data_IF_434003610755
#
_entry.id   IF_434003610755
#
_cell.length_a   1.000
_cell.length_b   1.000
_cell.length_c   1.000
_cell.angle_alpha   90.00
_cell.angle_beta   90.00
_cell.angle_gamma   90.00
#
_symmetry.space_group_name_H-M   'P 1'
#
loop_
_entity.id
_entity.type
_entity.pdbx_description
1 polymer ?
#
# COMPACT_ATOMS: atom_id res chain seq x y z
N UNK A 1 0.38 15.42 -14.61
CA UNK A 1 1.01 15.11 -13.56
C UNK A 1 1.18 13.54 -13.06
N UNK A 2 2.09 13.08 -13.20
CA UNK A 2 1.72 11.59 -12.38
C UNK A 2 2.08 11.61 -10.82
N UNK A 3 1.11 10.56 -9.87
CA UNK A 3 1.06 10.51 -8.61
C UNK A 3 1.04 9.08 -8.20
N UNK A 4 1.76 8.97 -7.49
CA UNK A 4 2.36 7.65 -6.48
C UNK A 4 1.84 7.78 -5.12
N UNK A 5 0.86 6.88 -5.00
CA UNK A 5 0.03 6.45 -3.36
C UNK A 5 0.57 5.50 -2.92
N UNK A 6 1.25 6.04 -1.84
CA UNK A 6 1.98 4.45 -0.84
C UNK A 6 0.86 4.40 0.34
N UNK A 7 0.14 3.07 0.18
CA UNK A 7 -0.83 2.86 1.32
C UNK A 7 -0.90 1.43 1.30
N UNK A 8 -0.40 1.05 2.53
CA UNK A 8 -0.40 -0.58 3.09
C UNK A 8 -1.79 -1.39 3.42
N UNK A 9 -2.66 -0.46 3.23
CA UNK A 9 -3.96 -0.39 3.78
C UNK A 9 -4.98 -0.70 2.73
N UNK A 10 -4.56 -0.38 1.10
CA UNK A 10 -5.10 0.14 0.11
C UNK A 10 -6.10 -0.80 -0.08
N UNK A 11 -7.83 -0.58 -0.35
CA UNK A 11 -8.71 -1.74 -0.46
C UNK A 11 -8.57 -2.12 -2.31
N UNK A 12 -9.16 -3.75 -1.56
CA UNK A 12 -8.86 -4.46 -2.88
C UNK A 12 -9.75 -5.16 -3.58
N UNK A 13 -11.35 -4.61 -2.76
CA UNK A 13 -12.65 -4.90 -3.16
C UNK A 13 -13.34 -3.92 -2.59
N UNK A 14 -14.82 -4.18 -2.79
CA UNK A 14 -15.59 -2.92 -1.86
C UNK A 14 -16.00 -3.34 -0.74
N UNK A 15 -15.65 -4.71 -0.30
CA UNK A 15 -15.78 -5.34 1.18
C UNK A 15 -14.52 -4.77 2.63
N UNK A 16 -13.59 -4.40 1.84
CA UNK A 16 -12.41 -3.64 2.18
C UNK A 16 -12.88 -2.64 3.09
N UNK A 17 -13.20 -2.59 4.18
CA UNK A 17 -13.53 -1.39 4.42
C UNK A 17 -11.77 -0.39 5.24
N UNK A 18 -10.68 -0.93 5.46
CA UNK A 18 -9.13 -0.81 5.33
C UNK A 18 -9.17 0.42 4.18
N UNK A 19 -8.51 1.80 4.39
CA UNK A 19 -8.35 2.45 3.33
C UNK A 19 -9.53 2.65 2.24
N UNK A 20 -10.44 2.94 2.67
CA UNK A 20 -11.39 3.51 2.10
C UNK A 20 -11.40 4.98 1.22
N UNK A 21 -11.30 5.51 1.99
CA UNK A 21 -11.30 7.22 2.42
C UNK A 21 -9.70 7.46 1.46
N UNK A 22 -8.83 6.74 1.43
CA UNK A 22 -7.31 6.86 0.57
C UNK A 22 -8.01 6.26 -1.02
N UNK A 23 -9.20 5.50 -1.17
CA UNK A 23 -9.47 4.99 -2.49
C UNK A 23 -10.52 5.84 -3.11
N UNK A 24 -11.10 6.49 -2.44
CA UNK A 24 -11.94 7.69 -2.53
C UNK A 24 -11.33 8.89 -3.00
N UNK A 25 -10.14 9.21 -2.48
CA UNK A 25 -9.32 10.43 -2.73
C UNK A 25 -8.41 10.33 -4.23
N UNK A 26 -7.96 8.76 -4.25
CA UNK A 26 -7.28 8.69 -5.53
C UNK A 26 -8.35 8.59 -6.55
N UNK A 27 -9.80 8.13 -6.37
CA UNK A 27 -11.09 8.03 -7.13
C UNK A 27 -11.55 9.48 -7.47
N UNK A 28 -10.97 10.61 -6.98
CA UNK A 28 -11.72 12.06 -7.00
C UNK A 28 -10.17 12.37 -7.74
N UNK A 29 -9.15 12.50 -7.74
CA UNK A 29 -8.05 12.81 -8.36
C UNK A 29 -8.21 11.93 -10.01
N UNK A 30 -8.17 10.83 -10.03
CA UNK A 30 -8.60 10.43 -11.53
C UNK A 30 -9.60 10.86 -12.00
N UNK A 31 -10.68 11.27 -11.34
CA UNK A 31 -11.76 12.04 -12.07
C UNK A 31 -11.64 13.13 -12.59
N UNK A 32 -10.76 13.62 -11.72
CA UNK A 32 -10.05 15.40 -12.30
C UNK A 32 -9.03 15.26 -13.49
N UNK A 33 -8.91 14.28 -13.98
CA UNK A 33 -7.79 13.72 -15.14
C UNK A 33 -6.20 13.45 -14.40
N UNK A 34 -6.02 13.34 -13.00
CA UNK A 34 -5.04 13.51 -12.51
C UNK A 34 -4.01 11.90 -12.96
N UNK A 35 -3.20 11.73 -13.31
CA UNK A 35 -2.52 9.89 -13.45
C UNK A 35 -2.40 9.82 -12.17
N UNK A 36 -3.01 8.70 -11.10
CA UNK A 36 -2.81 8.20 -9.89
C UNK A 36 -2.11 6.65 -9.87
N UNK A 37 -0.79 6.06 -9.46
CA UNK A 37 -0.61 4.85 -9.47
C UNK A 37 -0.70 4.62 -8.06
N UNK A 38 -0.94 3.58 -7.14
CA UNK A 38 -1.02 3.43 -6.13
C UNK A 38 0.14 2.05 -5.84
N UNK A 39 0.80 2.11 -4.70
CA UNK A 39 1.25 0.83 -4.29
C UNK A 39 1.30 0.18 -3.09
N UNK A 40 0.59 -0.35 -3.15
CA UNK A 40 -0.39 -1.47 -1.81
C UNK A 40 0.27 -3.32 -1.40
N UNK A 41 -0.06 -3.88 -0.78
CA UNK A 41 0.73 -5.23 -0.51
C UNK A 41 -0.06 -5.93 -2.19
N UNK A 42 -1.26 -5.50 -2.31
CA UNK A 42 -1.30 -6.24 -3.58
C UNK A 42 -0.73 -6.25 -5.08
N UNK A 43 0.30 -5.48 -4.47
CA UNK A 43 1.06 -5.05 -5.86
C UNK A 43 2.81 -5.77 -5.53
N UNK A 44 2.78 -6.31 -4.58
CA UNK A 44 3.69 -7.08 -4.78
C UNK A 44 3.88 -8.12 -3.34
N UNK A 45 5.03 -8.94 -3.46
CA UNK A 45 4.46 -10.50 -2.07
C UNK A 45 4.65 -9.53 -1.20
N UNK A 46 3.55 -9.92 -0.49
CA UNK A 46 3.70 -9.67 1.02
C UNK A 46 3.19 -10.52 2.06
N UNK A 47 3.71 -11.62 1.69
CA UNK A 47 4.14 -12.71 2.83
C UNK A 47 3.23 -13.29 3.53
N UNK A 48 2.07 -13.19 3.61
CA UNK A 48 0.34 -13.01 4.52
C UNK A 48 0.74 -11.81 5.25
N UNK A 49 1.70 -11.08 5.26
CA UNK A 49 1.84 -10.08 6.05
C UNK A 49 0.37 -9.02 6.61
N UNK A 50 0.27 -8.26 5.19
CA UNK A 50 -0.83 -7.72 4.81
C UNK A 50 -2.03 -8.40 5.03
N UNK A 51 -3.00 -7.64 4.85
CA UNK A 51 -4.59 -7.76 4.46
C UNK A 51 -5.31 -8.90 5.59
N UNK A 52 -6.75 -8.68 5.71
CA UNK A 52 -6.96 -9.68 7.07
C UNK A 52 -7.36 -8.67 8.35
N UNK A 53 -6.61 -9.76 9.39
CA UNK A 53 -6.63 -8.30 10.56
C UNK A 53 -5.73 -7.31 10.61
N UNK A 54 -5.13 -6.91 9.49
CA UNK A 54 -3.97 -5.73 9.28
C UNK A 54 -2.91 -6.79 9.76
N UNK A 55 -1.78 -5.76 9.11
CA UNK A 55 -0.52 -6.43 9.74
C UNK A 55 -0.10 -6.50 11.21
N UNK A 56 -0.40 -5.74 11.98
CA UNK A 56 -0.11 -5.97 13.63
C UNK A 56 -1.11 -7.73 14.13
N UNK A 57 -2.31 -6.76 13.54
CA UNK A 57 -3.35 -8.45 14.16
C UNK A 57 -2.94 -9.23 13.15
N UNK A 58 -2.14 -9.78 11.92
CA UNK A 58 -1.11 -10.95 11.36
C UNK A 58 -0.39 -11.10 12.51
N UNK A 59 0.33 -10.77 12.61
CA UNK A 59 1.55 -10.93 13.16
C UNK A 59 1.44 -11.52 14.68
N UNK A 60 0.21 -10.78 15.45
CA UNK A 60 -0.09 -11.27 16.61
C UNK A 60 -0.90 -12.99 16.12
N UNK A 61 -1.25 -13.20 15.43
CA UNK A 61 -1.88 -14.33 15.00
C UNK A 61 -1.00 -15.29 14.74
N UNK A 62 -0.46 -15.22 13.98
CA UNK A 62 0.88 -16.05 13.85
C UNK A 62 2.37 -15.54 13.37
N UNK A 63 2.85 -15.46 14.96
CA UNK A 63 4.01 -14.52 15.25
C UNK A 63 5.49 -14.90 14.42
N UNK A 64 5.57 -16.25 13.47
CA UNK A 64 6.36 -16.47 13.35
C UNK A 64 6.62 -15.99 11.88
N UNK A 65 5.52 -15.47 11.38
CA UNK A 65 5.78 -14.37 10.03
C UNK A 65 6.61 -12.45 10.39
N UNK A 66 6.76 -12.54 11.34
CA UNK A 66 7.54 -11.90 11.91
C UNK A 66 9.10 -12.29 11.21
N UNK A 67 9.45 -13.17 10.97
CA UNK A 67 10.63 -13.83 9.78
C UNK A 67 10.77 -12.94 8.74
N UNK A 68 9.45 -12.95 8.20
CA UNK A 68 9.10 -12.32 6.55
C UNK A 68 9.57 -10.76 6.66
N UNK A 69 9.48 -10.13 8.29
CA UNK A 69 9.27 -8.55 7.32
C UNK A 69 10.38 -8.01 6.99
N UNK A 70 11.52 -8.06 7.06
CA UNK A 70 12.29 -7.63 6.38
C UNK A 70 12.26 -7.86 4.67
N UNK A 71 11.71 -8.68 4.33
CA UNK A 71 11.54 -9.66 2.68
C UNK A 71 10.62 -8.61 2.28
N UNK A 72 9.09 -8.31 3.59
CA UNK A 72 8.03 -7.35 2.83
C UNK A 72 8.77 -6.00 2.91
N UNK A 73 9.40 -5.68 4.04
CA UNK A 73 9.88 -4.02 3.72
C UNK A 73 10.91 -3.73 2.34
N UNK A 74 11.57 -4.82 1.82
CA UNK A 74 12.75 -4.56 0.94
C UNK A 74 11.60 -4.34 -0.72
N UNK A 75 11.01 -5.87 -0.33
CA UNK A 75 9.55 -5.81 -1.55
C UNK A 75 8.63 -4.44 -2.18
N UNK A 76 8.52 -3.96 -0.50
CA UNK A 76 7.58 -2.92 -0.61
C UNK A 76 8.38 -1.83 -1.01
N UNK A 77 9.71 -1.72 -0.67
CA UNK A 77 10.52 -0.46 -1.05
C UNK A 77 10.63 -0.21 -2.56
N UNK A 78 11.21 -1.80 -2.63
CA UNK A 78 11.58 -1.99 -4.49
C UNK A 78 9.91 -1.32 -5.55
N UNK A 79 9.25 -1.78 -4.78
CA UNK A 79 7.57 -2.08 -5.93
C UNK A 79 7.59 -0.05 -5.47
N UNK A 80 7.83 0.79 -4.51
CA UNK A 80 7.51 2.07 -3.72
C UNK A 80 8.38 2.74 -5.47
N UNK A 81 10.23 2.45 -4.87
CA UNK A 81 11.24 2.99 -5.69
C UNK A 81 11.02 2.94 -7.60
N UNK A 82 10.53 1.61 -7.76
CA UNK A 82 10.22 1.42 -9.26
C UNK A 82 9.28 2.14 -9.80
N UNK A 83 7.98 2.15 -8.85
CA UNK A 83 6.91 3.43 -9.41
C UNK A 83 7.23 4.69 -9.27
N UNK A 84 7.85 5.21 -8.21
CA UNK A 84 8.05 6.14 -7.61
C UNK A 84 9.36 7.13 -8.67
N UNK A 85 9.66 6.18 -9.52
CA UNK A 85 11.01 6.88 -10.57
C UNK A 85 10.46 7.66 -11.68
N UNK A 86 9.38 7.45 -12.02
CA UNK A 86 8.65 8.19 -12.95
C UNK A 86 7.56 9.57 -12.47
N UNK A 87 7.50 9.61 -11.14
CA UNK A 87 6.42 10.25 -10.55
C UNK A 87 6.95 11.68 -10.64
N UNK A 88 5.80 12.56 -10.45
CA UNK A 88 5.60 14.26 -9.79
C UNK A 88 5.82 14.08 -8.78
N UNK A 89 5.37 13.13 -8.08
CA UNK A 89 4.95 12.97 -6.61
C UNK A 89 4.08 11.76 -6.18
N UNK A 90 5.20 11.61 -4.76
CA UNK A 90 5.13 10.81 -4.08
C UNK A 90 4.14 11.32 -3.05
N UNK A 91 3.00 10.60 -2.55
CA UNK A 91 1.94 10.59 -1.32
C UNK A 91 2.11 9.46 -1.04
N UNK A 92 2.79 9.92 0.50
CA UNK A 92 2.52 8.15 1.43
C UNK A 92 1.97 8.48 2.66
N UNK A 93 0.73 7.61 3.04
CA UNK A 93 -0.66 7.43 3.59
C UNK A 93 -0.08 6.85 4.78
N UNK A 94 0.65 7.61 5.86
CA UNK A 94 0.70 7.26 7.26
C UNK A 94 2.57 6.19 6.90
N UNK A 95 3.49 6.84 6.67
CA UNK A 95 4.91 6.65 6.91
C UNK A 95 4.45 6.03 8.51
N UNK A 96 5.10 5.21 9.06
CA UNK A 96 5.66 5.42 10.42
C UNK A 96 6.81 6.34 11.24
N UNK A 97 5.88 7.39 11.55
CA UNK A 97 7.11 8.47 12.22
C UNK A 97 7.61 7.73 13.41
#
# INVERSE_FOLDING_TARGET
MKVVVLATSYPRSETDTAGRFVADAVGHLRRAGVDVEVVSPASFPHFGIAYGSGIVGNLRREPWRALFVPAFMATYARAARRTASAADLVHAHWLPS
#
